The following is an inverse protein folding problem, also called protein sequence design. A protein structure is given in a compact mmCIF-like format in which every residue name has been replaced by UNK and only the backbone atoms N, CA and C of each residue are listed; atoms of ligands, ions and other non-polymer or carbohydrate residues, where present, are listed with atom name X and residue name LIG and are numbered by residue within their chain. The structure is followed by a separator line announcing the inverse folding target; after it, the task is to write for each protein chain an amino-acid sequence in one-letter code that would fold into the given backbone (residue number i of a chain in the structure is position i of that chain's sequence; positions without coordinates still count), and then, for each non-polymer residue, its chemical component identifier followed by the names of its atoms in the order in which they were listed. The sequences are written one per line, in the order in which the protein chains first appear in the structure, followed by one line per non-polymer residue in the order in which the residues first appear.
data_IF_580518240226
#
_entry.id   IF_580518240226
#
_cell.length_a   1.000
_cell.length_b   1.000
_cell.length_c   1.000
_cell.angle_alpha   90.00
_cell.angle_beta   90.00
_cell.angle_gamma   90.00
#
_symmetry.space_group_name_H-M   'P 1'
#
loop_
_entity.id
_entity.type
_entity.pdbx_description
1 polymer ?
#
# COMPACT_ATOMS: atom_id res chain seq x y z
N UNK A 1 21.27 14.83 -11.58
CA UNK A 1 21.97 14.05 -11.39
C UNK A 1 21.72 12.76 -10.55
N UNK A 2 21.48 11.21 -10.66
CA UNK A 2 21.54 10.45 -9.94
C UNK A 2 21.83 10.08 -8.68
N UNK A 3 21.09 9.37 -7.65
CA UNK A 3 21.42 9.22 -6.90
C UNK A 3 20.62 7.51 -5.75
N UNK A 4 21.81 6.96 -5.07
CA UNK A 4 21.59 5.75 -4.86
C UNK A 4 20.54 5.88 -3.02
N UNK A 5 19.95 4.97 -2.51
CA UNK A 5 19.38 4.74 -1.64
C UNK A 5 19.64 2.99 -0.90
N UNK A 6 20.38 3.03 0.29
CA UNK A 6 20.74 2.03 0.41
C UNK A 6 19.69 0.76 1.07
N UNK A 7 19.60 -0.18 1.37
CA UNK A 7 18.28 -1.15 1.62
C UNK A 7 18.76 -2.38 2.44
N UNK A 8 18.31 -2.65 3.07
CA UNK A 8 18.71 -3.60 3.47
C UNK A 8 18.74 -5.41 2.86
N UNK A 9 20.01 -5.76 3.39
CA UNK A 9 20.84 -7.03 2.57
C UNK A 9 19.79 -8.13 1.81
N UNK A 10 18.38 -8.26 2.65
CA UNK A 10 17.66 -8.97 1.92
C UNK A 10 16.33 -8.75 1.10
N UNK A 11 16.66 -7.01 0.75
CA UNK A 11 15.93 -6.20 -0.12
C UNK A 11 15.64 -7.15 -1.25
N UNK A 12 15.08 -6.91 -2.15
CA UNK A 12 14.98 -7.20 -3.81
C UNK A 12 13.60 -6.58 -4.62
N UNK A 13 13.34 -5.53 -5.23
CA UNK A 13 12.96 -4.45 -5.28
C UNK A 13 11.85 -4.77 -6.76
N UNK A 14 11.84 -6.16 -6.99
CA UNK A 14 10.90 -6.74 -7.96
C UNK A 14 10.04 -7.49 -7.42
N UNK A 15 10.31 -7.99 -6.06
CA UNK A 15 9.50 -8.91 -5.19
C UNK A 15 8.85 -8.16 -4.06
N UNK A 16 9.62 -7.02 -3.24
CA UNK A 16 8.72 -6.15 -2.45
C UNK A 16 8.45 -5.18 -3.19
N UNK A 17 8.44 -4.58 -4.12
CA UNK A 17 7.51 -3.41 -4.99
C UNK A 17 6.33 -4.32 -5.14
N UNK A 18 5.90 -5.34 -5.65
CA UNK A 18 4.87 -6.42 -6.65
C UNK A 18 4.07 -6.68 -5.40
N UNK A 19 4.38 -6.71 -4.30
CA UNK A 19 3.62 -7.10 -3.31
C UNK A 19 2.27 -6.76 -2.50
N UNK A 20 1.81 -5.61 -2.76
CA UNK A 20 0.80 -5.78 -2.23
C UNK A 20 -0.11 -4.85 -3.82
N UNK A 21 -1.37 -4.80 -3.55
CA UNK A 21 -2.10 -4.46 -4.56
C UNK A 21 -2.31 -2.87 -4.85
N UNK A 22 -2.02 -1.76 -4.21
CA UNK A 22 -1.29 -0.53 -4.38
C UNK A 22 -0.14 -0.22 -5.37
N UNK A 23 0.86 -1.27 -5.68
CA UNK A 23 1.61 -1.33 -7.01
C UNK A 23 0.98 -0.92 -8.54
N UNK A 24 -0.24 -1.11 -8.42
CA UNK A 24 -1.11 -1.35 -9.62
C UNK A 24 -1.71 -0.10 -9.36
N UNK A 25 -1.72 0.98 -8.13
CA UNK A 25 -2.91 1.94 -8.12
C UNK A 25 -2.16 3.31 -8.50
N UNK A 26 -2.55 4.37 -9.30
CA UNK A 26 -1.75 5.33 -9.25
C UNK A 26 -1.80 6.25 -8.09
N UNK A 27 -0.40 7.28 -8.46
CA UNK A 27 0.72 7.65 -9.33
C UNK A 27 1.86 6.47 -9.66
N UNK A 28 1.60 5.18 -9.03
CA UNK A 28 2.24 3.77 -9.02
C UNK A 28 2.59 3.46 -10.59
N UNK A 29 3.75 2.96 -11.08
CA UNK A 29 3.72 2.54 -12.69
C UNK A 29 4.99 1.55 -12.73
N UNK A 30 5.09 0.04 -12.50
CA UNK A 30 6.06 -0.98 -12.38
C UNK A 30 5.94 -1.51 -14.09
N UNK A 31 7.43 -1.27 -14.66
CA UNK A 31 7.68 -1.71 -16.03
C UNK A 31 8.20 -3.38 -16.03
N UNK A 32 7.46 -4.39 -16.60
CA UNK A 32 8.01 -5.56 -16.17
C UNK A 32 9.31 -5.64 -17.20
N UNK A 33 9.42 -4.75 -17.85
CA UNK A 33 9.97 -5.56 -19.21
C UNK A 33 11.75 -4.57 -18.72
N UNK A 34 11.83 -3.81 -18.37
CA UNK A 34 13.00 -2.98 -17.34
C UNK A 34 13.23 -3.25 -16.04
N UNK A 35 12.09 -3.39 -15.17
CA UNK A 35 12.38 -3.82 -13.65
C UNK A 35 12.17 -2.57 -12.61
N UNK A 36 12.03 -1.08 -13.82
CA UNK A 36 11.82 0.00 -13.33
C UNK A 36 10.47 0.39 -12.27
N UNK A 37 10.18 0.67 -11.23
CA UNK A 37 9.89 1.66 -10.82
C UNK A 37 9.66 3.02 -10.75
N UNK A 38 8.16 3.34 -11.61
CA UNK A 38 7.98 5.13 -11.95
C UNK A 38 6.66 5.71 -10.93
N UNK A 39 7.10 6.57 -10.28
CA UNK A 39 5.98 7.75 -9.57
C UNK A 39 6.36 8.82 -9.99
N UNK A 40 5.20 9.71 -10.05
CA UNK A 40 5.03 10.91 -9.96
C UNK A 40 4.80 11.70 -8.35
N UNK A 41 5.70 12.28 -8.04
CA UNK A 41 5.92 12.69 -6.33
C UNK A 41 5.63 14.24 -6.35
N UNK A 42 4.74 14.95 -5.73
CA UNK A 42 4.89 16.66 -5.48
C UNK A 42 5.55 16.80 -3.90
N UNK A 43 6.94 17.09 -4.62
CA UNK A 43 7.82 17.41 -3.41
C UNK A 43 7.78 19.47 -3.55
N UNK A 44 8.23 19.59 -2.60
CA UNK A 44 8.42 21.27 -2.24
C UNK A 44 8.80 22.10 -3.22
N UNK A 45 9.70 21.66 -4.13
CA UNK A 45 10.32 22.33 -5.39
C UNK A 45 9.31 22.17 -6.79
N UNK A 46 8.22 21.55 -6.72
CA UNK A 46 7.10 20.90 -7.53
C UNK A 46 6.70 19.13 -8.11
N UNK A 47 6.32 19.08 -9.05
CA UNK A 47 6.12 17.67 -9.08
C UNK A 47 7.83 17.35 -9.90
N UNK A 48 7.89 16.29 -9.81
CA UNK A 48 8.90 15.59 -10.24
C UNK A 48 8.67 13.99 -9.98
N UNK A 49 8.78 13.37 -11.66
CA UNK A 49 8.83 11.92 -11.96
C UNK A 49 10.34 11.24 -11.32
N UNK A 50 10.19 10.37 -10.63
CA UNK A 50 11.14 9.58 -9.80
C UNK A 50 10.93 7.89 -10.37
N UNK A 51 12.39 7.42 -10.91
CA UNK A 51 12.32 6.07 -11.56
C UNK A 51 13.56 5.67 -10.90
N UNK A 52 12.80 4.29 -10.64
CA UNK A 52 14.12 3.29 -9.16
C UNK A 52 14.16 2.01 -10.06
N UNK A 53 15.43 1.52 -9.96
CA UNK A 53 15.81 0.37 -10.46
C UNK A 53 16.30 -0.03 -9.58
N UNK A 54 16.59 -1.59 -9.21
CA UNK A 54 17.76 -1.97 -8.34
C UNK A 54 19.00 -2.61 -9.06
N UNK A 55 20.18 -1.87 -9.68
CA UNK A 55 21.28 -2.85 -10.44
C UNK A 55 21.71 -3.61 -9.44
N UNK A 56 21.69 -4.83 -10.29
CA UNK A 56 22.48 -6.38 -9.51
C UNK A 56 23.66 -6.47 -9.77
N UNK A 57 24.51 -6.43 -8.70
CA UNK A 57 26.22 -6.76 -9.39
C UNK A 57 26.15 -8.38 -9.22
N UNK A 58 26.90 -8.45 -10.53
CA UNK A 58 27.10 -9.57 -10.30
C UNK A 58 26.07 -11.11 -10.81
N UNK A 59 24.75 -10.88 -11.09
CA UNK A 59 23.33 -11.62 -10.87
C UNK A 59 23.14 -11.60 -9.68
N UNK A 60 23.60 -11.06 -8.83
CA UNK A 60 22.92 -10.68 -7.01
C UNK A 60 22.53 -9.54 -6.93
N UNK A 61 20.97 -9.56 -7.06
CA UNK A 61 19.67 -8.33 -6.78
C UNK A 61 19.70 -7.60 -5.04
N UNK A 62 19.68 -8.95 -4.48
CA UNK A 62 19.50 -8.74 -2.83
C UNK A 62 20.72 -7.79 -2.28
N UNK A 63 20.05 -7.29 -1.99
CA UNK A 63 20.93 -6.08 -0.86
C UNK A 63 21.61 -4.95 -1.51
N UNK A 64 21.33 -5.06 -3.24
CA UNK A 64 21.98 -4.01 -4.03
C UNK A 64 21.29 -2.56 -3.88
N UNK A 65 21.83 -1.47 -3.36
CA UNK A 65 21.28 -0.37 -3.56
C UNK A 65 20.39 -0.34 -4.52
N UNK A 66 19.29 0.88 -4.17
CA UNK A 66 18.46 1.29 -5.26
C UNK A 66 19.06 2.75 -6.39
N UNK A 67 19.62 2.45 -7.32
CA UNK A 67 19.62 3.62 -8.08
C UNK A 67 17.90 4.48 -8.70
N UNK A 68 18.20 5.82 -8.31
CA UNK A 68 16.80 6.64 -8.23
C UNK A 68 17.53 7.88 -9.32
N UNK A 69 16.55 7.83 -10.23
CA UNK A 69 16.65 9.02 -11.22
C UNK A 69 15.58 10.34 -11.20
N UNK A 70 15.44 11.39 -11.33
CA UNK A 70 14.58 11.79 -11.66
C UNK A 70 14.51 12.32 -12.55
N UNK A 71 13.36 13.18 -13.27
CA UNK A 71 12.77 13.88 -14.36
C UNK A 71 13.35 15.45 -14.75
N UNK A 72 13.64 15.91 -13.58
CA UNK A 72 14.29 17.40 -13.15
C UNK A 72 15.45 17.20 -11.93
N UNK A 73 15.97 18.07 -12.06
CA UNK A 73 17.28 18.22 -11.09
C UNK A 73 16.20 18.31 -9.43
N UNK A 74 16.64 18.16 -8.52
CA UNK A 74 16.43 17.74 -7.40
C UNK A 74 17.36 18.28 -6.46
N UNK A 75 16.87 19.32 -5.58
CA UNK A 75 17.84 20.11 -4.35
C UNK A 75 18.27 18.47 -3.83
N UNK A 76 19.31 19.59 -2.68
CA UNK A 76 19.84 18.29 -1.43
C UNK A 76 18.18 17.88 -0.76
N UNK A 77 18.05 18.72 0.12
CA UNK A 77 16.51 18.27 0.61
C UNK A 77 15.55 17.80 -0.58
N UNK A 78 15.21 18.22 -1.46
CA UNK A 78 14.66 16.79 -2.73
C UNK A 78 14.57 15.76 -2.34
N UNK A 79 16.20 15.52 -2.57
CA UNK A 79 16.67 13.87 -2.38
C UNK A 79 16.24 13.32 -1.38
N UNK A 80 16.73 14.16 -0.19
CA UNK A 80 16.26 13.60 1.01
C UNK A 80 14.85 13.29 1.27
N UNK A 81 14.06 14.08 0.83
CA UNK A 81 12.70 13.90 1.25
C UNK A 81 12.20 12.98 0.04
N UNK A 82 12.84 12.68 -1.48
CA UNK A 82 12.50 11.52 -1.73
C UNK A 82 12.91 10.17 -1.06
N UNK A 83 14.24 10.33 -0.69
CA UNK A 83 14.57 8.83 -0.16
C UNK A 83 13.30 8.89 1.45
N UNK A 84 13.21 9.27 1.97
CA UNK A 84 12.41 9.41 3.30
C UNK A 84 10.78 8.79 2.77
N UNK A 85 10.84 9.16 1.36
CA UNK A 85 9.27 8.83 1.02
C UNK A 85 9.85 7.21 0.26
N UNK A 86 10.80 7.04 -0.47
CA UNK A 86 10.88 5.91 -0.75
C UNK A 86 10.89 4.81 0.41
N UNK A 87 11.56 5.27 0.86
CA UNK A 87 11.73 4.78 2.46
C UNK A 87 10.80 4.00 3.12
N UNK A 88 9.74 4.85 3.15
CA UNK A 88 8.72 4.14 3.97
C UNK A 88 7.85 3.44 2.63
N UNK A 89 7.27 3.86 1.61
CA UNK A 89 6.91 3.17 0.90
C UNK A 89 7.43 1.68 0.28
N UNK A 90 8.41 1.88 0.34
CA UNK A 90 9.12 -0.25 -0.16
C UNK A 90 9.47 -0.70 1.19
N UNK A 91 9.21 -0.38 2.48
CA UNK A 91 9.61 -0.86 3.79
C UNK A 91 11.14 -1.21 3.70
N UNK A 92 11.85 0.09 3.47
CA UNK A 92 13.01 -0.06 3.95
C UNK A 92 14.14 0.05 5.24
N UNK A 93 12.59 0.23 6.00
CA UNK A 93 12.66 0.34 7.65
C UNK A 93 12.85 -1.13 8.30
N UNK A 94 12.03 -1.80 7.33
CA UNK A 94 11.94 -3.18 7.94
C UNK A 94 12.91 -4.11 8.28
N UNK A 95 13.73 -4.48 9.42
CA UNK A 95 14.76 -5.11 8.97
C UNK A 95 14.59 -6.50 8.97
N UNK A 96 16.16 -7.22 8.09
CA UNK A 96 16.12 -8.74 7.98
C UNK A 96 15.58 -9.64 8.84
N UNK A 97 16.22 -9.38 10.35
CA UNK A 97 15.80 -9.67 11.80
C UNK A 97 14.05 -9.80 11.41
N UNK A 98 13.27 -8.81 11.81
CA UNK A 98 11.37 -9.10 11.70
C UNK A 98 11.20 -10.27 10.11
N UNK A 99 11.70 -9.92 9.15
CA UNK A 99 11.23 -10.60 7.92
C UNK A 99 11.81 -12.18 8.40
N UNK A 100 13.17 -12.21 8.86
CA UNK A 100 13.55 -13.69 9.16
C UNK A 100 12.27 -14.26 10.93
N UNK A 101 11.61 -13.15 11.06
CA UNK A 101 10.84 -13.97 12.25
C UNK A 101 9.74 -13.94 12.06
N UNK A 102 9.31 -13.49 11.08
CA UNK A 102 8.07 -13.73 9.81
C UNK A 102 8.67 -15.75 9.64
N UNK A 103 9.82 -15.84 8.94
CA UNK A 103 9.92 -16.75 8.29
C UNK A 103 10.27 -17.90 9.44
N UNK A 104 10.11 -18.05 10.57
CA UNK A 104 10.47 -18.90 11.48
C UNK A 104 9.18 -19.37 12.62
N UNK A 105 7.87 -18.31 12.18
CA UNK A 105 6.68 -18.72 12.57
C UNK A 105 5.24 -19.05 10.92
N UNK A 106 6.11 -18.90 9.78
CA UNK A 106 5.35 -19.32 8.61
C UNK A 106 6.65 -19.59 7.57
N UNK A 107 7.08 -20.59 7.86
CA UNK A 107 8.42 -21.43 6.83
C UNK A 107 7.76 -21.22 5.36
N UNK A 108 7.07 -21.11 5.42
CA UNK A 108 5.97 -21.71 3.82
C UNK A 108 6.62 -20.26 2.71
N UNK A 109 6.52 -19.26 3.43
CA UNK A 109 7.22 -17.91 2.50
C UNK A 109 9.20 -17.87 2.59
N UNK A 110 9.55 -18.27 3.31
CA UNK A 110 11.28 -18.72 3.57
C UNK A 110 11.71 -18.77 2.17
N UNK A 111 11.66 -19.91 1.27
CA UNK A 111 12.25 -19.96 -0.08
C UNK A 111 12.16 -18.81 -0.85
N UNK A 112 11.26 -18.33 -1.03
CA UNK A 112 10.61 -17.09 -2.01
C UNK A 112 10.84 -15.59 -1.42
N UNK A 113 11.54 -15.53 -0.12
CA UNK A 113 11.92 -14.68 0.70
C UNK A 113 11.03 -13.29 1.01
N UNK A 114 9.58 -13.67 0.66
CA UNK A 114 8.44 -12.81 0.84
C UNK A 114 8.13 -12.82 2.51
N UNK A 115 8.19 -11.21 2.58
CA UNK A 115 8.39 -10.94 4.00
C UNK A 115 7.80 -9.52 4.23
N UNK A 116 8.54 -8.36 3.07
CA UNK A 116 7.90 -7.43 2.98
C UNK A 116 6.55 -7.22 2.28
N UNK A 117 5.61 -5.99 2.73
CA UNK A 117 4.91 -5.31 1.66
C UNK A 117 4.80 -3.80 1.54
N UNK A 118 4.86 -3.70 0.47
CA UNK A 118 4.81 -2.10 0.11
C UNK A 118 3.43 -1.37 0.97
N UNK A 119 3.69 -0.09 0.82
CA UNK A 119 2.65 1.11 0.94
C UNK A 119 3.00 2.37 0.56
N UNK A 120 2.09 3.27 0.52
CA UNK A 120 2.00 4.70 0.30
C UNK A 120 3.20 5.33 0.40
N UNK A 121 3.50 6.59 0.15
CA UNK A 121 4.86 7.19 0.55
C UNK A 121 4.63 8.10 1.83
N UNK A 122 3.12 8.10 1.99
CA UNK A 122 2.31 8.98 3.34
C UNK A 122 0.87 7.98 3.94
N UNK A 123 1.12 8.39 5.08
CA UNK A 123 0.01 7.67 5.53
C UNK A 123 -1.80 8.47 5.29
N UNK A 124 -1.27 9.11 5.05
CA UNK A 124 -2.99 10.27 4.24
C UNK A 124 -2.72 9.35 2.56
N UNK A 125 -1.90 9.51 1.84
CA UNK A 125 -2.17 8.75 0.96
C UNK A 125 -3.30 7.00 1.69
N UNK A 126 -2.65 6.52 2.28
CA UNK A 126 -2.85 4.99 2.53
C UNK A 126 -3.76 5.17 3.21
N UNK A 127 -4.26 5.89 3.34
CA UNK A 127 -6.04 6.05 4.45
C UNK A 127 -6.73 6.23 3.33
N UNK A 128 -6.57 7.50 2.06
CA UNK A 128 -7.48 7.75 0.74
C UNK A 128 -7.60 5.83 -0.05
N UNK A 129 -6.49 6.01 -0.20
CA UNK A 129 -6.56 4.25 -1.40
C UNK A 129 -7.56 3.63 -0.42
N UNK A 130 -6.76 2.68 1.04
CA UNK A 130 -7.68 2.53 1.57
C UNK A 130 -9.66 2.65 1.73
N UNK A 131 -10.08 4.50 1.45
CA UNK A 131 -11.81 4.69 1.67
C UNK A 131 -11.65 4.28 0.21
N UNK A 132 -10.75 4.42 -1.04
CA UNK A 132 -11.15 4.35 -2.17
C UNK A 132 -11.42 2.29 -2.43
N UNK A 133 -10.85 1.83 -1.89
CA UNK A 133 -11.29 0.15 -1.79
C UNK A 133 -12.34 -0.17 -0.63
N UNK A 134 -12.83 0.56 -0.11
CA UNK A 134 -14.25 0.17 0.83
C UNK A 134 -15.27 -0.07 0.03
N UNK A 135 -15.87 -0.83 -0.12
CA UNK A 135 -17.12 -1.54 -0.92
C UNK A 135 -17.40 -1.00 -2.33
N UNK A 136 -16.10 -1.54 -2.95
CA UNK A 136 -16.51 -1.46 -4.37
C UNK A 136 -15.67 -2.70 -4.70
N UNK A 137 -15.56 -2.59 -6.18
CA UNK A 137 -14.71 -3.63 -6.89
C UNK A 137 -13.56 -2.89 -7.47
N UNK A 138 -12.52 -3.59 -7.47
CA UNK A 138 -11.14 -3.68 -7.86
C UNK A 138 -10.91 -2.24 -8.97
N UNK A 139 -11.32 -2.73 -10.39
CA UNK A 139 -11.69 -2.05 -11.38
C UNK A 139 -11.76 -0.53 -10.59
N UNK A 140 -13.00 -0.39 -9.98
CA UNK A 140 -13.45 1.42 -9.16
C UNK A 140 -12.58 2.01 -8.40
N UNK A 141 -11.53 0.95 -7.82
CA UNK A 141 -10.22 1.44 -6.88
C UNK A 141 -9.56 2.22 -7.92
N UNK A 142 -9.25 1.31 -8.95
CA UNK A 142 -8.09 1.96 -10.03
C UNK A 142 -8.57 3.17 -10.64
N UNK A 143 -9.76 3.27 -10.77
CA UNK A 143 -10.28 4.29 -11.58
C UNK A 143 -10.42 5.58 -10.58
N UNK A 144 -10.96 5.72 -9.65
CA UNK A 144 -11.07 6.66 -8.37
C UNK A 144 -9.45 6.84 -7.99
N UNK A 145 -8.70 6.43 -7.88
CA UNK A 145 -7.47 6.85 -7.60
C UNK A 145 -6.35 7.62 -9.01
N UNK A 146 -6.59 6.59 -10.04
CA UNK A 146 -6.63 7.40 -11.14
C UNK A 146 -7.11 8.73 -11.53
N UNK A 147 -8.25 9.01 -11.05
CA UNK A 147 -8.89 10.32 -11.01
C UNK A 147 -8.48 11.24 -10.18
N UNK A 148 -9.00 11.07 -9.40
CA UNK A 148 -7.83 12.26 -7.90
C UNK A 148 -6.28 12.14 -8.36
N UNK A 149 -5.32 11.72 -8.62
CA UNK A 149 -4.10 12.35 -9.29
C UNK A 149 -4.26 13.05 -10.47
N UNK A 150 -5.05 12.61 -11.50
CA UNK A 150 -5.59 13.79 -13.10
C UNK A 150 -6.12 14.52 -12.57
N UNK A 151 -7.57 14.42 -11.65
CA UNK A 151 -7.84 15.77 -11.41
C UNK A 151 -7.48 16.95 -10.38
N UNK A 152 -7.14 16.41 -9.32
CA UNK A 152 -6.91 16.99 -8.08
C UNK A 152 -5.23 17.15 -8.06
N UNK A 153 -4.18 16.23 -8.31
CA UNK A 153 -2.63 15.88 -8.31
C UNK A 153 -2.27 16.78 -8.65
N UNK A 154 -1.16 17.40 -8.48
CA UNK A 154 -0.03 18.40 -9.19
C UNK A 154 0.74 17.82 -9.82
N UNK A 155 0.73 17.75 -11.24
CA UNK A 155 2.13 16.84 -12.20
C UNK A 155 1.17 15.89 -12.24
N UNK A 156 0.56 15.29 -11.84
CA UNK A 156 0.03 13.60 -11.91
C UNK A 156 0.62 12.76 -10.36
N UNK A 157 0.52 13.47 -9.41
CA UNK A 157 1.34 12.84 -8.03
C UNK A 157 -0.44 12.89 -7.35
N UNK A 158 -0.12 11.99 -6.16
CA UNK A 158 -1.13 11.90 -5.68
C UNK A 158 -1.83 13.20 -4.99
N UNK A 159 -2.85 13.27 -4.82
CA UNK A 159 -3.16 14.43 -4.06
C UNK A 159 -2.31 15.09 -2.55
N UNK A 160 -2.25 16.30 -2.55
CA UNK A 160 -1.83 16.28 -1.15
C UNK A 160 -2.72 16.91 -0.18
N UNK A 161 -2.95 16.28 0.87
CA UNK A 161 -3.97 16.95 2.47
C UNK A 161 -4.71 18.24 2.04
N UNK A 162 -4.05 18.95 1.78
CA UNK A 162 -4.14 20.74 1.88
C UNK A 162 -5.27 20.57 0.54
N UNK A 163 -4.68 20.21 -0.57
CA UNK A 163 -5.43 20.46 -1.60
C UNK A 163 -6.47 19.66 -1.75
N UNK A 164 -6.89 18.39 -1.16
CA UNK A 164 -8.04 17.48 -0.78
C UNK A 164 -8.74 18.05 -0.52
N UNK A 165 -8.26 18.58 0.76
CA UNK A 165 -9.65 19.69 1.31
C UNK A 165 -10.02 20.64 0.88
N UNK A 166 -9.18 21.58 -0.01
CA UNK A 166 -9.81 22.66 -0.61
C UNK A 166 -10.68 22.33 -1.84
N UNK A 167 -11.19 20.84 -2.08
CA UNK A 167 -11.57 20.56 -3.11
C UNK A 167 -13.12 20.56 -3.05
N UNK A 168 -13.93 20.91 -4.10
CA UNK A 168 -15.32 20.41 -3.85
C UNK A 168 -15.46 19.07 -3.31
N UNK A 169 -16.76 18.39 -2.70
CA UNK A 169 -17.48 17.10 -2.81
C UNK A 169 -18.19 16.96 -4.51
N UNK A 170 -18.70 17.71 -4.68
CA UNK A 170 -19.43 17.73 -6.19
C UNK A 170 -18.50 17.79 -7.61
N UNK A 171 -16.94 17.87 -7.31
CA UNK A 171 -15.69 17.98 -8.00
C UNK A 171 -15.52 16.43 -7.85
N UNK A 172 -15.09 15.68 -6.40
CA UNK A 172 -14.09 14.71 -6.27
C UNK A 172 -15.70 13.60 -6.82
N UNK A 173 -16.77 13.67 -6.48
CA UNK A 173 -18.09 12.90 -7.22
C UNK A 173 -18.11 12.46 -8.49
N UNK A 174 -18.13 14.15 -9.25
CA UNK A 174 -18.36 13.98 -10.73
C UNK A 174 -16.92 13.58 -11.36
N UNK A 175 -16.06 14.01 -10.90
CA UNK A 175 -14.62 13.85 -12.04
C UNK A 175 -13.47 12.77 -10.95
N UNK A 176 -13.51 12.59 -9.68
CA UNK A 176 -13.14 11.56 -9.33
C UNK A 176 -13.71 10.10 -9.12
N UNK A 177 -14.92 10.21 -9.63
CA UNK A 177 -16.36 9.18 -9.48
C UNK A 177 -15.75 8.31 -8.32
N UNK A 178 -15.97 9.27 -6.82
CA UNK A 178 -15.46 8.56 -5.39
C UNK A 178 -17.01 7.93 -4.77
N UNK A 179 -18.10 8.75 -5.72
CA UNK A 179 -18.99 8.60 -5.17
C UNK A 179 -19.65 9.02 -3.87
N UNK A 180 -19.91 7.79 -3.01
CA UNK A 180 -20.54 8.60 -1.47
C UNK A 180 -19.50 8.94 -0.55
N UNK A 181 -18.35 8.84 -0.88
CA UNK A 181 -16.78 8.90 -0.31
C UNK A 181 -16.67 10.46 -0.24
N UNK A 182 -16.93 11.13 -1.03
CA UNK A 182 -16.58 13.04 -1.64
C UNK A 182 -16.40 13.77 -0.29
N UNK A 183 -17.58 14.14 0.71
CA UNK A 183 -17.66 14.65 1.83
C UNK A 183 -16.77 14.10 2.50
N UNK A 184 -16.03 12.53 2.93
CA UNK A 184 -15.56 12.19 4.16
C UNK A 184 -14.14 11.89 3.30
N UNK A 185 -13.70 12.02 1.90
CA UNK A 185 -12.52 12.60 1.89
C UNK A 185 -11.83 13.44 2.00
N UNK A 186 -12.36 14.86 1.82
CA UNK A 186 -12.28 15.97 2.10
C UNK A 186 -12.42 15.93 3.61
N UNK A 187 -13.21 15.83 4.66
CA UNK A 187 -12.85 15.82 6.33
C UNK A 187 -11.24 14.85 6.66
N UNK A 188 -11.28 13.97 6.18
CA UNK A 188 -10.09 13.28 6.35
C UNK A 188 -8.63 14.25 5.72
N UNK A 189 -8.99 14.96 4.73
CA UNK A 189 -7.91 15.75 4.05
C UNK A 189 -7.75 17.13 4.42
N UNK A 190 -8.65 17.55 5.78
CA UNK A 190 -9.18 18.73 6.41
C UNK A 190 -8.11 18.28 7.58
N UNK A 191 -8.74 17.11 8.63
CA UNK A 191 -7.53 16.32 9.44
C UNK A 191 -6.18 16.32 9.55
N UNK A 192 -5.94 15.30 8.23
CA UNK A 192 -4.48 15.90 8.10
C UNK A 192 -3.96 16.64 7.29
N UNK A 193 -4.58 17.99 7.31
CA UNK A 193 -4.07 19.16 6.60
C UNK A 193 -3.70 20.19 8.28
N UNK A 194 -4.75 19.62 8.52
CA UNK A 194 -4.41 20.56 9.95
C UNK A 194 -3.29 19.77 11.03
N UNK A 195 -2.59 20.82 12.05
CA UNK A 195 -1.73 20.20 12.67
C UNK A 195 -2.24 19.46 13.98
N UNK A 196 -1.56 18.76 14.28
CA UNK A 196 -2.02 17.40 15.80
C UNK A 196 -2.68 18.31 16.75
N UNK A 197 -1.37 19.94 17.49
CA UNK A 197 -2.01 20.47 18.42
C UNK A 197 -3.93 21.11 18.19
N UNK A 198 -3.86 21.57 17.07
CA UNK A 198 -5.50 21.91 16.58
C UNK A 198 -6.18 21.14 16.17
N UNK A 199 -5.92 19.58 16.90
CA UNK A 199 -6.97 18.89 16.55
C UNK A 199 -6.96 17.94 14.81
N UNK A 200 -5.93 18.22 14.51
CA UNK A 200 -5.66 17.29 13.30
C UNK A 200 -4.86 15.85 13.65
N UNK A 201 -4.58 15.50 12.45
CA UNK A 201 -4.12 13.69 13.02
C UNK A 201 -2.28 13.92 13.26
N UNK A 202 -2.44 12.90 14.30
CA UNK A 202 -0.97 13.14 14.87
C UNK A 202 0.04 11.89 14.15
N UNK A 203 0.14 12.27 12.84
CA UNK A 203 0.93 11.11 12.07
C UNK A 203 2.03 10.81 12.11
N UNK A 204 2.81 11.32 13.37
CA UNK A 204 4.05 10.97 13.70
C UNK A 204 3.74 10.10 14.85
N UNK A 205 2.99 10.30 15.65
CA UNK A 205 2.28 9.18 16.80
C UNK A 205 1.71 7.58 16.06
N UNK A 206 1.10 7.98 15.15
CA UNK A 206 0.17 7.00 14.57
C UNK A 206 1.77 6.06 13.51
N UNK A 207 2.61 6.97 12.98
CA UNK A 207 3.58 5.63 12.72
C UNK A 207 4.74 5.31 13.73
N UNK A 208 4.60 5.90 14.76
CA UNK A 208 5.88 5.30 15.71
C UNK A 208 5.51 3.90 15.86
N UNK A 209 6.39 2.62 15.91
CA UNK A 209 6.22 1.50 16.35
C UNK A 209 6.23 1.56 17.99
N UNK A 210 6.26 2.05 18.54
CA UNK A 210 5.94 2.14 19.90
C UNK A 210 4.54 2.34 20.54
N UNK A 211 3.54 3.08 19.63
CA UNK A 211 2.23 3.69 19.68
C UNK A 211 1.52 2.29 20.33
N UNK A 212 1.24 2.02 20.73
CA UNK A 212 0.11 0.57 21.18
C UNK A 212 -1.10 0.29 20.38
N UNK A 213 -0.91 -0.23 19.70
CA UNK A 213 -2.10 -1.07 18.97
C UNK A 213 -3.79 -0.61 18.95
N UNK A 214 -3.76 -1.16 20.46
CA UNK A 214 -5.03 -1.14 20.78
C UNK A 214 -5.40 0.76 20.65
N UNK A 215 -4.75 1.40 20.73
CA UNK A 215 -4.61 2.92 21.22
C UNK A 215 -4.81 3.36 19.62
N UNK A 216 -3.72 2.81 18.79
CA UNK A 216 -4.35 3.28 17.36
C UNK A 216 -5.04 2.68 16.61
N UNK A 217 -5.88 1.69 16.92
CA UNK A 217 -6.85 1.22 16.61
C UNK A 217 -7.93 2.20 16.46
N UNK A 218 -8.32 2.67 17.94
CA UNK A 218 -9.46 3.67 18.61
C UNK A 218 -9.46 4.60 17.51
N UNK A 219 -7.74 5.47 17.84
CA UNK A 219 -8.11 6.07 16.72
C UNK A 219 -8.08 6.07 15.53
N UNK A 220 -7.96 5.35 14.82
CA UNK A 220 -8.41 4.69 13.53
C UNK A 220 -9.50 4.85 13.32
N UNK A 221 -10.42 4.42 14.36
CA UNK A 221 -11.78 3.76 14.10
C UNK A 221 -12.64 5.26 14.73
N UNK A 222 -11.89 6.23 15.28
CA UNK A 222 -12.60 7.90 15.37
C UNK A 222 -12.64 8.18 14.38
N UNK A 223 -11.40 7.93 13.27
CA UNK A 223 -11.40 9.15 11.56
C UNK A 223 -12.69 9.00 11.12
N UNK A 224 -13.22 9.96 10.47
CA UNK A 224 -14.43 9.96 9.21
C UNK A 224 -14.57 8.79 8.54
N UNK A 225 -15.59 7.73 8.63
CA UNK A 225 -15.94 6.75 7.59
C UNK A 225 -14.71 5.65 7.08
N UNK A 226 -14.03 5.54 8.77
CA UNK A 226 -13.13 4.55 8.61
C UNK A 226 -13.94 3.65 9.78
N UNK A 227 -14.34 2.61 9.30
CA UNK A 227 -14.75 1.43 9.86
C UNK A 227 -13.85 0.21 10.35
N UNK A 228 -14.15 -0.75 11.01
CA UNK A 228 -13.08 -2.11 11.10
C UNK A 228 -12.26 -2.61 10.37
N UNK A 229 -12.92 -2.59 9.07
CA UNK A 229 -11.98 -3.24 8.17
C UNK A 229 -11.38 -2.11 7.64
N UNK A 230 -11.35 -1.24 7.09
CA UNK A 230 -10.36 -0.31 6.96
C UNK A 230 -9.41 0.27 7.70
N UNK A 231 -9.89 0.44 9.06
CA UNK A 231 -8.70 0.32 10.27
C UNK A 231 -7.93 -1.00 10.20
N UNK A 232 -8.41 -2.34 10.55
CA UNK A 232 -7.66 -2.65 9.82
C UNK A 232 -6.66 -2.81 8.83
N UNK A 233 -6.91 -2.51 7.71
CA UNK A 233 -6.46 -2.50 6.72
C UNK A 233 -5.28 -1.18 6.71
N UNK A 234 -5.63 -0.15 7.06
CA UNK A 234 -4.42 0.70 7.71
C UNK A 234 -3.24 0.64 8.91
N UNK A 235 -3.75 -0.45 9.93
CA UNK A 235 -2.50 -1.19 10.87
C UNK A 235 -1.60 -2.06 9.89
N UNK A 236 -2.18 -2.84 8.76
CA UNK A 236 -1.54 -3.39 8.06
C UNK A 236 -0.54 -2.45 7.18
N UNK A 237 -0.96 -1.12 6.72
CA UNK A 237 -0.28 -0.52 6.10
C UNK A 237 1.25 0.06 7.52
N UNK A 238 0.55 0.30 8.44
CA UNK A 238 1.29 1.02 9.38
C UNK A 238 2.30 -0.13 9.84
N UNK A 239 2.47 -1.57 9.49
CA UNK A 239 3.09 -2.54 9.86
C UNK A 239 2.72 -3.09 11.24
N UNK A 240 1.57 -3.13 11.35
CA UNK A 240 0.73 -3.81 12.29
C UNK A 240 0.27 -5.00 11.47
N UNK A 241 0.68 -6.36 11.69
CA UNK A 241 -0.27 -7.15 11.11
C UNK A 241 -1.21 -8.31 11.99
N UNK A 242 -1.04 -7.89 12.51
CA UNK A 242 -1.71 -8.78 13.58
C UNK A 242 -3.32 -8.89 13.83
N UNK A 243 -4.01 -8.32 12.71
CA UNK A 243 -5.10 -8.27 12.33
C UNK A 243 -5.75 -8.43 11.25
N UNK A 244 -6.69 -9.09 10.62
CA UNK A 244 -7.02 -9.22 9.49
C UNK A 244 -8.01 -8.52 8.86
N UNK A 245 -7.91 -7.61 7.80
CA UNK A 245 -9.00 -6.73 7.02
C UNK A 245 -9.85 -7.59 6.06
N UNK A 246 -10.80 -8.67 7.01
CA UNK A 246 -11.87 -9.23 6.12
C UNK A 246 -12.74 -9.06 5.60
N UNK A 247 -12.95 -9.51 4.12
CA UNK A 247 -13.71 -8.72 3.24
C UNK A 247 -14.39 -10.15 2.15
N UNK A 248 -14.95 -9.63 0.56
CA UNK A 248 -15.13 -10.67 0.26
C UNK A 248 -14.50 -11.60 -0.68
N UNK A 249 -13.36 -10.87 -0.58
CA UNK A 249 -11.68 -11.19 -0.99
C UNK A 249 -11.67 -12.42 -0.10
N UNK A 250 -11.60 -12.74 1.15
CA UNK A 250 -11.34 -13.39 2.23
C UNK A 250 -12.04 -14.23 2.31
N UNK A 251 -13.61 -14.13 2.21
CA UNK A 251 -14.62 -15.55 2.07
C UNK A 251 -14.11 -16.30 0.78
N UNK A 252 -14.01 -15.79 -0.84
CA UNK A 252 -13.56 -16.51 -1.74
C UNK A 252 -12.69 -16.89 -1.26
N UNK A 253 -11.26 -16.65 -0.66
CA UNK A 253 -10.45 -17.56 -0.74
C UNK A 253 -10.01 -18.32 0.62
N UNK A 254 -11.33 -18.49 1.09
CA UNK A 254 -11.65 -19.28 2.43
C UNK A 254 -12.49 -20.72 1.74
N UNK A 255 -13.08 -20.25 0.86
CA UNK A 255 -14.08 -21.04 -0.02
C UNK A 255 -13.23 -21.71 -0.85
N UNK A 256 -12.52 -21.09 -1.88
CA UNK A 256 -11.75 -21.44 -3.01
C UNK A 256 -10.34 -22.34 -2.87
N UNK A 257 -9.73 -21.62 -2.19
CA UNK A 257 -8.51 -22.06 -1.65
C UNK A 257 -8.23 -22.81 -0.50
N UNK A 258 -9.48 -22.48 0.39
CA UNK A 258 -9.09 -23.00 2.40
C UNK A 258 -10.03 -24.47 2.25
N UNK A 259 -10.98 -24.20 1.18
CA UNK A 259 -11.95 -25.47 0.94
C UNK A 259 -12.82 -25.32 2.37
N UNK A 260 -13.33 -24.85 2.92
CA UNK A 260 -14.27 -23.88 4.01
C UNK A 260 -15.60 -24.06 3.42
N UNK A 261 -16.17 -24.46 4.17
CA UNK A 261 -17.62 -24.79 3.90
C UNK A 261 -18.56 -23.87 4.97
N UNK A 262 -19.88 -23.34 4.82
CA UNK A 262 -20.62 -22.15 5.41
C UNK A 262 -21.01 -21.13 4.80
N UNK A 263 -21.65 -20.24 5.76
CA UNK A 263 -22.03 -18.86 4.83
C UNK A 263 -20.92 -18.14 4.87
N UNK A 264 -21.15 -16.94 4.66
CA UNK A 264 -19.80 -15.55 4.31
C UNK A 264 -19.24 -15.31 5.91
N UNK A 265 -20.36 -15.32 6.71
CA UNK A 265 -19.97 -14.75 8.49
C UNK A 265 -19.23 -16.04 8.62
N UNK A 266 -19.54 -17.35 8.34
CA UNK A 266 -18.73 -18.55 8.98
C UNK A 266 -17.59 -18.97 8.38
N UNK A 267 -17.47 -18.44 7.06
CA UNK A 267 -15.79 -18.37 6.22
C UNK A 267 -15.07 -17.07 7.19
N UNK A 268 -15.56 -16.05 6.75
CA UNK A 268 -14.86 -14.75 7.61
C UNK A 268 -14.08 -15.15 9.15
N UNK A 269 -14.93 -15.77 9.66
CA UNK A 269 -15.03 -16.54 11.16
C UNK A 269 -13.73 -17.49 11.34
N UNK A 270 -13.78 -18.47 10.46
CA UNK A 270 -12.92 -19.58 10.03
C UNK A 270 -11.46 -19.11 9.47
N UNK A 271 -11.32 -18.30 8.88
CA UNK A 271 -10.28 -17.75 8.15
C UNK A 271 -9.59 -16.97 9.30
N UNK A 272 -10.29 -15.61 9.82
CA UNK A 272 -9.61 -15.64 10.94
C UNK A 272 -8.88 -16.57 11.87
N UNK A 273 -9.75 -17.53 12.66
CA UNK A 273 -9.39 -18.60 13.53
C UNK A 273 -8.28 -19.45 12.47
N UNK A 274 -7.97 -19.55 11.49
CA UNK A 274 -6.91 -19.88 10.85
C UNK A 274 -5.54 -19.40 11.22
N UNK A 275 -5.86 -17.95 10.69
CA UNK A 275 -4.33 -17.06 10.80
C UNK A 275 -4.17 -16.49 12.17
N UNK A 276 -4.86 -16.80 13.06
CA UNK A 276 -5.09 -16.48 14.00
C UNK A 276 -3.74 -17.06 14.71
N UNK A 277 -2.93 -18.58 15.04
CA UNK A 277 -1.71 -18.40 15.51
C UNK A 277 -0.41 -18.07 14.77
N UNK A 278 -0.35 -17.22 13.84
CA UNK A 278 0.63 -16.60 13.31
C UNK A 278 1.20 -15.33 13.71
N UNK A 279 0.01 -14.84 14.80
CA UNK A 279 0.24 -13.78 16.14
C UNK A 279 0.15 -12.62 15.41
N UNK A 280 1.57 -11.96 15.32
CA UNK A 280 1.90 -9.91 15.07
C UNK A 280 2.15 -10.41 13.77
N UNK A 281 2.15 -11.77 12.71
CA UNK A 281 2.34 -12.10 11.20
C UNK A 281 1.25 -12.01 11.22
N UNK A 282 0.01 -12.45 11.34
CA UNK A 282 -1.82 -12.91 10.92
C UNK A 282 -1.22 -12.67 9.28
N UNK A 283 -1.70 -11.19 9.43
CA UNK A 283 -1.62 -10.07 7.78
C UNK A 283 -0.70 -10.54 6.63
N UNK A 284 0.66 -11.14 7.13
CA UNK A 284 1.41 -11.03 6.20
C UNK A 284 1.24 -12.87 5.36
N UNK A 285 0.71 -13.88 6.68
CA UNK A 285 0.73 -15.04 6.22
C UNK A 285 -0.87 -15.27 5.33
N UNK A 286 -1.14 -14.77 6.03
CA UNK A 286 -3.15 -14.21 4.99
C UNK A 286 -2.49 -13.70 3.87
N UNK A 287 -1.74 -12.97 3.63
CA UNK A 287 -1.82 -12.03 2.44
C UNK A 287 -1.08 -13.00 1.36
N UNK A 288 0.03 -13.16 1.87
CA UNK A 288 0.87 -13.98 0.88
C UNK A 288 0.56 -15.27 0.57
N UNK A 289 -0.34 -16.20 1.17
CA UNK A 289 -0.94 -17.07 0.38
C UNK A 289 -2.08 -16.13 -0.70
N UNK A 290 -2.69 -15.34 -0.61
CA UNK A 290 -3.64 -14.66 -1.40
C UNK A 290 -3.02 -14.52 -2.63
N UNK A 291 -1.88 -13.78 -2.29
CA UNK A 291 -0.56 -13.66 -3.62
C UNK A 291 -0.23 -14.79 -4.28
N UNK A 292 0.56 -15.81 -3.60
CA UNK A 292 0.49 -17.29 -4.22
C UNK A 292 -0.60 -17.38 -5.30
N UNK A 293 -1.52 -17.51 -4.66
CA UNK A 293 -3.26 -17.53 -5.70
C UNK A 293 -2.96 -16.60 -6.47
N UNK A 294 -2.59 -15.78 -6.98
CA UNK A 294 -3.12 -14.64 -7.80
C UNK A 294 -1.90 -14.64 -8.74
N UNK A 295 -0.97 -15.13 -7.85
CA UNK A 295 0.85 -15.20 -9.07
C UNK A 295 0.33 -16.71 -9.73
N UNK A 296 -0.37 -18.03 -9.30
CA UNK A 296 -0.77 -18.62 -9.53
C UNK A 296 -1.49 -18.84 -11.24
N UNK A 297 -2.31 -17.86 -11.18
CA UNK A 297 -3.35 -17.28 -12.44
C UNK A 297 -3.19 -16.65 -13.17
N UNK A 298 -2.03 -15.42 -13.02
CA UNK A 298 -1.59 -14.27 -13.79
C UNK A 298 0.17 -14.12 -13.95
N UNK A 299 0.65 -15.37 -13.31
CA UNK A 299 2.11 -15.33 -13.17
C UNK A 299 2.86 -14.46 -12.35
N UNK A 300 3.84 -14.29 -11.76
CA UNK A 300 5.17 -13.42 -10.96
C UNK A 300 4.47 -11.71 -11.35
N UNK A 301 4.15 -11.42 -10.25
CA UNK A 301 3.28 -10.38 -10.47
C UNK A 301 4.04 -9.03 -10.53
N UNK A 302 5.73 -9.19 -10.63
CA UNK A 302 6.55 -8.89 -11.18
C UNK A 302 6.39 -8.49 -12.77
N UNK A 303 5.75 -9.65 -13.33
CA UNK A 303 5.19 -9.65 -14.77
C UNK A 303 4.20 -8.81 -15.01
N UNK A 304 3.62 -8.41 -13.89
CA UNK A 304 1.94 -7.98 -14.56
C UNK A 304 1.78 -6.57 -15.32
N UNK A 305 1.40 -6.40 -15.98
CA UNK A 305 1.41 -5.43 -17.04
C UNK A 305 -0.14 -4.93 -15.80
N UNK A 306 -0.22 -3.30 -16.14
CA UNK A 306 -1.37 -2.42 -14.99
C UNK A 306 -2.24 -2.58 -15.87
N UNK A 307 -2.57 -2.59 -17.05
CA UNK A 307 -3.55 -2.55 -18.00
C UNK A 307 -3.89 -3.67 -17.89
N UNK A 308 -3.58 -4.75 -18.18
CA UNK A 308 -4.28 -6.44 -18.39
C UNK A 308 -4.43 -6.99 -17.09
N UNK A 309 -3.81 -6.35 -16.31
CA UNK A 309 -3.76 -7.50 -14.67
C UNK A 309 -5.08 -6.28 -13.92
N UNK A 310 -5.05 -4.74 -14.13
CA UNK A 310 -6.05 -4.30 -13.48
C UNK A 310 -7.13 -4.71 -13.37
N UNK A 311 -7.81 -4.77 -14.25
CA UNK A 311 -9.16 -5.49 -14.61
C UNK A 311 -9.66 -6.85 -13.86
N UNK A 312 -8.73 -7.93 -13.89
CA UNK A 312 -8.57 -9.28 -13.11
C UNK A 312 -8.77 -9.66 -11.93
N UNK A 313 -8.61 -8.72 -10.67
CA UNK A 313 -8.42 -8.38 -9.68
C UNK A 313 -10.13 -8.67 -8.81
N UNK A 314 -11.20 -9.20 -9.27
CA UNK A 314 -12.59 -9.08 -8.87
C UNK A 314 -13.22 -10.32 -7.72
N UNK A 315 -13.40 -10.73 -6.91
CA UNK A 315 -13.65 -11.87 -6.65
C UNK A 315 -14.56 -12.84 -7.43
N UNK A 316 -15.36 -12.32 -7.96
CA UNK A 316 -16.66 -13.10 -9.02
C UNK A 316 -16.16 -13.51 -10.50
N UNK A 317 -14.42 -13.03 -10.59
CA UNK A 317 -13.52 -13.27 -12.15
C UNK A 317 -12.64 -14.29 -11.74
N UNK A 318 -12.40 -14.56 -10.37
CA UNK A 318 -11.58 -15.52 -10.07
C UNK A 318 -12.03 -17.12 -9.17
#
# INVERSE_FOLDING_TARGET
MPFSIAVPRDYVLTRDYCSYGYFLLEPNHWEPGTGVMSRMLDLAGGPARVDVAQPGKGGRMAGAPLAVRADRRLSKLEREEVARLLGRMLRLDESREEIRDFHRVDPRFRRSGRGRLMRSPTLFEDVIKTVTSCNVTWPSTVVMNRRLCEVVGKGGAFPSAKRLARTRATTLRARCRVGYRDARIIELAELFSTPAHKGGVDQEWMENPETPDEALMERLLALPGIGPYAAANIMQLLGRYHRLPLDSESVRHGKTVMGLKGNDRQISKRVAAHFAPFGRHAFRSYWFELWEFYESKHGKSWTWEKKQVGSAFTASKL
#
